data_IF_825507277302
#
_entry.id   IF_825507277302
#
_cell.length_a   1.000
_cell.length_b   1.000
_cell.length_c   1.000
_cell.angle_alpha   90.00
_cell.angle_beta   90.00
_cell.angle_gamma   90.00
#
_symmetry.space_group_name_H-M   'P 1'
#
loop_
_entity.id
_entity.type
_entity.pdbx_description
1 polymer ?
#
# COMPACT_ATOMS: atom_id res chain seq x y z
N UNK A 1 -2.40 10.04 -25.02
CA UNK A 1 -2.26 8.48 -24.37
C UNK A 1 -1.19 7.79 -24.02
N UNK A 2 -0.13 7.66 -25.20
CA UNK A 2 0.88 6.87 -25.21
C UNK A 2 1.71 7.17 -23.98
N UNK A 3 2.23 8.55 -23.25
CA UNK A 3 2.76 8.90 -22.47
C UNK A 3 1.98 8.46 -21.37
N UNK A 4 0.49 8.88 -20.86
CA UNK A 4 -0.22 8.52 -19.95
C UNK A 4 -0.64 7.00 -19.76
N UNK A 5 -0.34 6.11 -20.78
CA UNK A 5 -0.43 4.98 -20.25
C UNK A 5 0.87 4.29 -19.63
N UNK A 6 2.35 4.67 -20.62
CA UNK A 6 3.38 4.48 -19.59
C UNK A 6 3.39 4.99 -18.43
N UNK A 7 3.21 6.07 -17.80
CA UNK A 7 3.52 6.69 -16.89
C UNK A 7 2.61 5.80 -15.42
N UNK A 8 1.31 5.72 -15.79
CA UNK A 8 0.66 4.96 -15.49
C UNK A 8 1.14 3.47 -14.91
N UNK A 9 1.09 2.68 -16.18
CA UNK A 9 2.31 1.35 -15.27
C UNK A 9 3.74 1.51 -15.04
N UNK A 10 4.27 2.25 -14.97
CA UNK A 10 5.65 2.84 -14.36
C UNK A 10 5.24 3.44 -12.78
N UNK A 11 4.30 4.18 -12.01
CA UNK A 11 3.44 4.16 -10.62
C UNK A 11 2.94 3.10 -10.42
N UNK A 12 2.51 2.32 -10.95
CA UNK A 12 1.30 1.44 -10.77
C UNK A 12 2.56 -0.41 -10.44
N UNK A 13 3.39 -0.22 -11.50
CA UNK A 13 4.54 -1.09 -11.18
C UNK A 13 5.31 -0.77 -9.59
N UNK A 14 5.87 -0.25 -9.85
CA UNK A 14 6.39 0.70 -8.69
C UNK A 14 5.79 0.70 -7.16
N UNK A 15 4.67 1.24 -7.27
CA UNK A 15 3.91 1.18 -6.01
C UNK A 15 3.29 0.00 -5.34
N UNK A 16 2.51 -1.48 -6.25
CA UNK A 16 2.47 -2.38 -5.88
C UNK A 16 3.46 -3.62 -5.67
N UNK A 17 4.93 -3.05 -6.29
CA UNK A 17 6.36 -3.78 -6.63
C UNK A 17 6.90 -3.41 -4.64
N UNK A 18 6.26 -1.96 -4.66
CA UNK A 18 6.93 -1.97 -2.82
C UNK A 18 5.62 -2.51 -2.05
N UNK A 19 4.47 -2.14 -1.85
CA UNK A 19 3.54 -2.69 -1.58
C UNK A 19 3.63 -4.55 -1.17
N UNK A 20 3.93 -5.24 -2.29
CA UNK A 20 4.30 -6.89 -2.47
C UNK A 20 5.16 -6.91 -1.54
N UNK A 21 6.29 -6.34 -1.85
CA UNK A 21 7.73 -6.54 -1.06
C UNK A 21 7.51 -6.84 1.13
N UNK A 22 6.61 -5.12 1.44
CA UNK A 22 6.25 -5.34 2.85
C UNK A 22 5.39 -6.24 3.34
N UNK A 23 4.24 -6.95 2.47
CA UNK A 23 2.77 -7.88 2.61
C UNK A 23 3.90 -9.09 2.90
N UNK A 24 5.21 -9.65 1.88
CA UNK A 24 5.16 -10.46 1.92
C UNK A 24 6.06 -11.27 3.88
N UNK A 25 6.49 -10.57 4.55
CA UNK A 25 7.25 -11.21 5.36
C UNK A 25 6.05 -11.59 6.78
N UNK A 26 4.14 -10.89 6.70
CA UNK A 26 3.94 -10.72 7.57
C UNK A 26 2.69 -11.82 7.01
N UNK A 27 2.79 -12.66 5.70
CA UNK A 27 1.83 -13.40 5.74
C UNK A 27 2.39 -14.96 6.52
N UNK A 28 3.43 -14.77 6.93
CA UNK A 28 3.49 -16.33 7.65
C UNK A 28 4.45 -14.87 8.70
N UNK A 29 4.01 -14.62 9.91
CA UNK A 29 4.27 -13.76 10.63
C UNK A 29 5.67 -13.99 11.38
N UNK A 30 6.79 -13.56 10.84
CA UNK A 30 8.24 -14.08 11.02
C UNK A 30 8.44 -13.34 12.19
N UNK A 31 9.32 -13.52 13.32
CA UNK A 31 9.94 -12.49 14.48
C UNK A 31 10.20 -10.87 14.56
N UNK A 32 10.45 -10.24 13.33
CA UNK A 32 10.24 -9.67 12.90
C UNK A 32 9.00 -8.42 12.74
N UNK A 33 8.43 -9.13 12.36
CA UNK A 33 7.26 -8.69 11.98
C UNK A 33 6.20 -8.69 13.22
N UNK A 34 6.44 -9.41 14.03
CA UNK A 34 5.48 -9.62 15.43
C UNK A 34 6.36 -8.26 16.30
N UNK A 35 7.58 -8.41 16.26
CA UNK A 35 8.00 -7.56 17.28
C UNK A 35 7.56 -6.19 17.06
N UNK A 36 7.27 -5.49 15.41
CA UNK A 36 7.14 -4.23 15.38
C UNK A 36 6.17 -4.10 15.52
N UNK A 37 5.13 -4.55 14.65
CA UNK A 37 3.68 -4.98 14.88
C UNK A 37 2.83 -5.25 15.96
N UNK A 38 2.86 -6.20 16.84
CA UNK A 38 2.25 -6.65 17.81
C UNK A 38 3.30 -6.10 19.04
N UNK A 39 4.08 -6.43 19.32
CA UNK A 39 4.96 -5.93 20.27
C UNK A 39 5.29 -4.62 20.57
N UNK A 40 5.12 -3.86 19.48
CA UNK A 40 5.88 -2.48 18.93
C UNK A 40 4.29 -1.68 18.57
N UNK A 41 2.99 -2.09 18.04
CA UNK A 41 2.01 -1.67 17.75
C UNK A 41 0.84 -1.85 18.14
N UNK A 42 0.93 -3.08 19.43
CA UNK A 42 -0.39 -3.72 20.12
C UNK A 42 -1.19 -4.19 19.19
N UNK A 43 -0.93 -4.73 17.85
CA UNK A 43 -1.94 -5.31 17.39
C UNK A 43 -1.77 -6.76 17.31
N UNK A 44 -3.26 -7.48 17.33
CA UNK A 44 -3.03 -9.16 17.57
C UNK A 44 -2.37 -10.04 16.53
N UNK A 45 -1.67 -10.83 16.51
CA UNK A 45 -0.81 -11.95 15.39
C UNK A 45 -1.65 -11.92 14.37
N UNK A 46 -2.77 -12.54 14.40
CA UNK A 46 -4.02 -12.56 13.41
C UNK A 46 -3.72 -11.49 12.53
N UNK A 47 -4.24 -10.12 12.92
CA UNK A 47 -3.61 -8.96 12.02
C UNK A 47 -2.73 -8.84 11.10
N UNK A 48 -2.18 -9.02 11.51
CA UNK A 48 -0.28 -9.24 10.76
C UNK A 48 -0.67 -9.88 9.31
N UNK A 49 -1.01 -11.36 9.22
CA UNK A 49 -1.80 -12.03 7.93
C UNK A 49 -2.66 -11.24 7.31
N UNK A 50 -3.61 -11.32 8.34
CA UNK A 50 -4.99 -10.48 7.56
C UNK A 50 -4.49 -9.09 6.65
N UNK A 51 -3.75 -8.27 7.64
CA UNK A 51 -3.39 -7.13 6.45
C UNK A 51 -2.52 -7.28 5.27
N UNK A 52 -1.39 -8.34 5.63
CA UNK A 52 -0.16 -8.72 4.42
C UNK A 52 -1.19 -8.95 3.27
N UNK A 53 -2.23 -9.93 3.72
CA UNK A 53 -2.83 -10.89 2.75
C UNK A 53 -4.21 -9.68 1.82
N UNK A 54 -4.33 -8.94 3.01
CA UNK A 54 -5.05 -8.11 1.80
C UNK A 54 -4.89 -6.89 1.05
N UNK A 55 -2.84 -6.37 1.60
CA UNK A 55 -2.01 -5.77 0.61
C UNK A 55 -1.76 -6.35 -0.55
N UNK A 56 -1.70 -7.79 -0.27
CA UNK A 56 -1.32 -8.39 -1.75
C UNK A 56 -2.43 -8.40 -2.67
N UNK A 57 -3.69 -8.69 -2.62
CA UNK A 57 -4.70 -8.63 -3.35
C UNK A 57 -4.76 -7.56 -3.89
N UNK A 58 -4.43 -6.17 -2.92
CA UNK A 58 -4.93 -4.79 -3.55
C UNK A 58 -4.12 -4.76 -4.41
N UNK A 59 -2.50 -5.24 -4.27
CA UNK A 59 -1.57 -5.03 -5.29
C UNK A 59 -1.51 -5.25 -6.38
N UNK A 60 -2.30 -7.23 -6.52
CA UNK A 60 -2.12 -7.87 -7.55
C UNK A 60 -3.35 -6.77 -8.25
N UNK A 61 -4.44 -7.03 -7.89
CA UNK A 61 -5.63 -6.00 -8.56
C UNK A 61 -5.29 -4.74 -9.22
N UNK A 62 -4.40 -4.16 -8.72
CA UNK A 62 -3.55 -2.81 -9.44
C UNK A 62 -2.91 -3.31 -10.90
N UNK A 63 -2.68 -4.42 -10.82
CA UNK A 63 -1.60 -4.82 -11.92
C UNK A 63 -2.30 -5.92 -12.80
N UNK A 64 -3.28 -6.17 -12.73
CA UNK A 64 -4.29 -6.77 -13.67
C UNK A 64 -5.11 -5.92 -14.63
N UNK A 65 -5.16 -5.10 -15.61
CA UNK A 65 -6.10 -4.51 -16.60
C UNK A 65 -7.60 -4.83 -16.84
N UNK A 66 -8.03 -3.69 -17.16
CA UNK A 66 -9.99 -3.84 -17.24
C UNK A 66 -10.48 -4.16 -15.85
N UNK A 67 -9.98 -3.88 -14.93
CA UNK A 67 -11.18 -3.90 -13.19
C UNK A 67 -11.41 -2.54 -12.77
N UNK A 68 -11.70 -1.94 -13.56
CA UNK A 68 -11.49 -0.68 -12.78
C UNK A 68 -12.76 -0.33 -11.72
N UNK A 69 -13.20 -1.11 -11.36
CA UNK A 69 -13.99 -0.65 -10.29
C UNK A 69 -13.67 -1.40 -9.10
N UNK A 70 -12.74 -3.06 -9.22
CA UNK A 70 -11.91 -3.34 -8.18
C UNK A 70 -11.11 -2.45 -7.55
N UNK A 71 -9.80 -1.63 -9.04
CA UNK A 71 -9.36 -0.87 -8.71
C UNK A 71 -9.42 0.22 -7.73
N UNK A 72 -10.79 0.72 -7.77
CA UNK A 72 -11.04 1.50 -7.11
C UNK A 72 -11.20 1.40 -5.44
N UNK A 73 -11.36 0.03 -5.21
CA UNK A 73 -11.55 -0.80 -3.71
C UNK A 73 -10.12 -0.96 -3.39
N UNK A 74 -9.12 -1.40 -4.66
CA UNK A 74 -7.99 -1.49 -4.25
C UNK A 74 -6.82 -0.48 -3.44
N UNK A 75 -7.45 0.58 -4.47
CA UNK A 75 -6.67 2.13 -4.11
C UNK A 75 -6.53 2.78 -2.78
N UNK A 76 -8.14 2.37 -2.59
CA UNK A 76 -8.45 2.92 -1.11
C UNK A 76 -7.85 2.06 0.01
N UNK A 77 -8.31 1.12 -0.41
CA UNK A 77 -7.61 0.01 0.82
C UNK A 77 -6.13 -0.03 1.29
N UNK A 78 -5.25 -0.10 0.64
CA UNK A 78 -3.59 0.20 0.31
C UNK A 78 -3.65 1.55 0.99
N UNK A 79 -4.39 2.68 0.31
CA UNK A 79 -4.67 3.81 1.29
C UNK A 79 -4.56 4.33 2.59
N UNK A 80 -5.66 3.08 2.93
CA UNK A 80 -6.29 3.22 4.38
C UNK A 80 -5.43 2.34 4.74
N UNK A 81 -4.39 1.38 4.79
CA UNK A 81 -3.13 0.77 5.54
C UNK A 81 -2.25 1.59 5.42
N UNK A 82 -1.63 2.47 4.53
CA UNK A 82 -0.62 3.15 4.64
C UNK A 82 -0.88 4.20 5.62
N UNK A 83 -2.09 5.15 5.51
CA UNK A 83 -2.49 6.15 6.74
C UNK A 83 -2.70 5.68 8.23
N UNK A 84 -3.26 4.38 7.95
CA UNK A 84 -3.49 3.52 9.62
C UNK A 84 -1.60 3.42 9.94
N UNK A 85 -0.98 2.72 8.74
CA UNK A 85 0.67 2.63 9.45
C UNK A 85 1.36 4.09 10.03
N UNK A 86 0.64 4.98 9.52
CA UNK A 86 1.51 6.30 10.26
C UNK A 86 0.73 6.18 11.54
N UNK A 87 -1.04 6.36 11.62
CA UNK A 87 -1.51 6.95 12.54
C UNK A 87 -1.20 5.86 13.77
N UNK A 88 -1.40 4.78 14.26
CA UNK A 88 -0.68 3.45 14.67
C UNK A 88 0.77 4.33 15.22
N UNK A 89 1.64 4.11 14.65
CA UNK A 89 3.33 4.88 15.14
C UNK A 89 3.09 5.95 15.63
N UNK A 90 2.11 6.64 15.10
CA UNK A 90 2.15 8.56 16.02
C UNK A 90 1.58 8.00 17.44
N UNK A 91 0.30 7.24 17.59
CA UNK A 91 -0.48 6.86 18.37
C UNK A 91 0.17 6.45 19.79
N UNK A 92 1.46 5.04 19.41
CA UNK A 92 1.96 4.67 20.32
C UNK A 92 3.22 5.38 20.51
N UNK A 93 3.76 5.71 19.98
CA UNK A 93 5.35 6.67 20.08
C UNK A 93 4.78 7.66 21.11
N UNK A 94 3.53 8.38 20.60
CA UNK A 94 2.96 9.83 21.44
C UNK A 94 3.74 10.79 20.47
N UNK A 95 4.21 10.94 19.44
CA UNK A 95 5.30 11.85 18.79
C UNK A 95 5.22 11.36 17.12
N UNK A 96 5.63 12.06 16.79
CA UNK A 96 5.82 12.33 15.22
C UNK A 96 7.09 11.85 14.91
N UNK A 97 8.10 10.95 14.29
CA UNK A 97 9.04 10.41 14.36
C UNK A 97 9.47 10.70 12.88
N UNK A 98 10.53 11.19 12.32
CA UNK A 98 10.75 11.89 10.98
C UNK A 98 11.32 10.89 10.07
N UNK A 99 11.35 9.69 10.78
CA UNK A 99 11.61 8.26 10.05
C UNK A 99 10.41 8.08 9.22
N UNK A 100 9.09 8.13 10.42
CA UNK A 100 7.78 8.20 9.44
C UNK A 100 7.80 8.78 7.56
N UNK A 101 8.75 9.85 7.22
CA UNK A 101 8.78 10.77 6.14
C UNK A 101 8.96 9.91 4.93
N UNK A 102 9.90 8.53 5.21
CA UNK A 102 10.26 7.43 4.28
C UNK A 102 9.15 7.05 3.83
N UNK A 103 7.77 6.70 4.32
CA UNK A 103 6.53 6.31 4.09
C UNK A 103 6.21 7.42 2.95
N UNK A 104 6.36 8.49 2.66
CA UNK A 104 6.11 8.99 1.27
C UNK A 104 6.64 8.57 0.05
N UNK A 105 7.68 7.26 0.04
CA UNK A 105 7.94 6.81 -0.65
C UNK A 105 7.00 6.11 -1.08
N UNK A 106 6.24 5.73 -0.47
CA UNK A 106 5.38 4.16 -0.49
C UNK A 106 3.92 5.35 -1.45
N UNK A 107 3.45 6.51 -0.86
CA UNK A 107 2.48 6.94 -0.85
C UNK A 107 2.60 8.06 -2.34
N UNK A 108 3.41 8.55 -2.48
CA UNK A 108 3.52 9.55 -3.59
C UNK A 108 3.61 8.59 -5.31
N UNK A 109 4.32 6.94 -4.90
CA UNK A 109 3.98 6.09 -6.64
C UNK A 109 2.30 5.90 -6.72
N UNK A 110 1.53 5.43 -5.41
CA UNK A 110 0.15 5.40 -5.29
C UNK A 110 -0.34 6.41 -5.63
N UNK A 111 -0.18 7.62 -5.05
CA UNK A 111 -1.22 8.92 -5.56
C UNK A 111 -1.28 8.81 -6.86
N UNK A 112 0.41 9.44 -7.50
CA UNK A 112 0.59 9.55 -9.02
C UNK A 112 -0.18 7.97 -9.68
N UNK A 113 0.07 6.90 -9.29
CA UNK A 113 -0.38 5.65 -10.00
C UNK A 113 -2.36 6.04 -10.14
N UNK A 114 -2.89 6.53 -9.28
CA UNK A 114 -4.32 6.55 -9.51
C UNK A 114 -4.71 7.97 -10.18
N UNK A 115 -3.91 8.57 -9.95
CA UNK A 115 -4.40 9.91 -10.54
C UNK A 115 -3.60 9.71 -12.08
N UNK A 116 -3.41 9.02 -12.65
CA UNK A 116 -3.09 8.27 -14.04
C UNK A 116 -4.11 7.32 -14.83
N UNK A 117 -4.31 6.51 -13.77
CA UNK A 117 -5.35 5.69 -13.89
C UNK A 117 -6.84 6.17 -14.29
N UNK A 118 -7.09 7.41 -13.14
CA UNK A 118 -8.09 8.33 -13.74
C UNK A 118 -8.51 8.92 -14.86
N UNK A 119 -7.13 9.57 -15.38
CA UNK A 119 -6.59 10.41 -16.62
C UNK A 119 -6.67 9.27 -17.89
N UNK A 120 -6.79 8.08 -17.39
CA UNK A 120 -6.75 6.90 -18.99
C UNK A 120 -7.92 6.55 -18.92
N UNK A 121 -8.51 6.40 -17.72
CA UNK A 121 -10.22 6.01 -18.25
C UNK A 121 -11.32 7.47 -18.45
N UNK A 122 -10.78 8.55 -18.28
CA UNK A 122 -11.64 9.67 -18.95
C UNK A 122 -11.43 9.57 -20.15
N UNK A 123 -9.75 8.96 -21.05
CA UNK A 123 -9.62 9.31 -21.93
C UNK A 123 -9.72 7.86 -23.23
N UNK A 124 -10.57 7.02 -22.90
CA UNK A 124 -10.84 5.52 -23.37
C UNK A 124 -11.69 5.51 -23.55
#
# INVERSE_FOLDING_TARGET
MKKIKTLYWIFTILFSGLMIFTAIPGIKPQPESIQLIHDGLGYPVYFISFISIAKLLGSLVLLIPGWDRIKEWAYAGLFFDLVAAIYSGIAVSGKFDPMMLTMVLWIIPGILSYIYFHKLRVQG
#
